data_IF_880833475619
#
_entry.id   IF_880833475619
#
_cell.length_a   1.000
_cell.length_b   1.000
_cell.length_c   1.000
_cell.angle_alpha   90.00
_cell.angle_beta   90.00
_cell.angle_gamma   90.00
#
_symmetry.space_group_name_H-M   'P 1'
#
loop_
_entity.id
_entity.type
_entity.pdbx_description
1 polymer ?
#
# COMPACT_ATOMS: atom_id res chain seq x y z
N UNK A 1 66.29 -4.92 16.54
CA UNK A 1 65.66 -5.90 15.71
C UNK A 1 64.11 -5.82 16.04
N UNK A 2 63.18 -5.25 15.02
CA UNK A 2 62.44 -4.81 15.48
C UNK A 2 60.69 -6.06 15.28
N UNK A 3 60.08 -5.79 16.02
CA UNK A 3 59.06 -6.99 16.18
C UNK A 3 57.91 -6.12 15.73
N UNK A 4 57.39 -6.67 14.63
CA UNK A 4 56.12 -5.79 13.81
C UNK A 4 54.82 -7.09 14.36
N UNK A 5 54.15 -6.77 15.56
CA UNK A 5 53.04 -7.37 16.19
C UNK A 5 51.67 -6.87 14.73
N UNK A 6 51.73 -7.80 13.79
CA UNK A 6 50.55 -7.39 12.88
C UNK A 6 49.24 -7.62 13.88
N UNK A 7 48.72 -6.75 14.10
CA UNK A 7 47.00 -6.64 13.91
C UNK A 7 46.20 -7.51 13.13
N UNK A 8 45.68 -8.22 13.20
CA UNK A 8 44.94 -9.15 12.49
C UNK A 8 43.50 -8.35 12.73
N UNK A 9 43.53 -7.15 11.84
CA UNK A 9 41.71 -6.49 11.51
C UNK A 9 41.05 -7.69 11.49
N UNK A 10 40.02 -7.74 12.69
CA UNK A 10 38.79 -8.90 11.94
C UNK A 10 37.59 -8.23 11.32
N UNK A 11 37.28 -8.57 10.27
CA UNK A 11 36.35 -7.69 9.62
C UNK A 11 34.70 -7.54 10.32
N UNK A 12 34.53 -6.26 11.23
CA UNK A 12 33.15 -6.32 12.08
C UNK A 12 32.27 -6.88 10.62
N UNK A 13 31.61 -7.51 11.11
CA UNK A 13 29.95 -8.11 10.36
C UNK A 13 29.24 -7.45 10.84
N UNK A 14 28.54 -6.15 10.44
CA UNK A 14 27.06 -5.66 10.48
C UNK A 14 26.26 -6.56 9.74
N UNK A 15 25.84 -7.88 10.75
CA UNK A 15 25.10 -8.60 10.17
C UNK A 15 23.60 -8.09 10.59
N UNK A 16 23.20 -6.93 9.55
CA UNK A 16 21.93 -6.75 9.17
C UNK A 16 21.34 -7.86 8.62
N UNK A 17 20.10 -8.80 9.78
CA UNK A 17 18.80 -9.69 9.53
C UNK A 17 18.19 -8.76 8.99
N UNK A 18 17.80 -7.94 7.80
CA UNK A 18 16.92 -7.84 6.86
C UNK A 18 16.30 -9.26 6.96
N UNK A 19 14.52 -9.07 6.83
CA UNK A 19 13.77 -9.64 6.89
C UNK A 19 13.11 -11.10 5.92
N UNK A 20 13.31 -11.93 6.22
CA UNK A 20 12.92 -13.04 5.11
C UNK A 20 11.34 -12.57 4.12
N UNK A 21 11.66 -11.93 3.12
CA UNK A 21 10.35 -12.11 2.63
C UNK A 21 10.26 -11.47 1.10
N UNK A 22 11.24 -12.57 0.52
CA UNK A 22 11.16 -12.45 -1.03
C UNK A 22 11.47 -13.53 -1.67
N UNK A 23 10.53 -14.67 -2.68
CA UNK A 23 10.13 -15.69 -3.19
C UNK A 23 11.81 -15.43 -4.63
N UNK A 24 12.63 -16.39 -4.79
CA UNK A 24 13.64 -16.07 -5.81
C UNK A 24 12.74 -16.07 -6.92
N UNK A 25 12.53 -14.92 -7.80
CA UNK A 25 12.46 -15.08 -9.15
C UNK A 25 13.34 -14.91 -10.14
N UNK A 26 14.56 -15.04 -11.15
CA UNK A 26 15.51 -14.75 -11.10
C UNK A 26 15.08 -13.67 -11.90
N UNK A 27 15.73 -12.53 -11.23
CA UNK A 27 15.87 -11.26 -11.73
C UNK A 27 16.91 -10.90 -12.76
N UNK A 28 16.93 -10.72 -13.85
CA UNK A 28 17.26 -9.78 -15.27
C UNK A 28 18.46 -9.22 -14.75
N UNK A 29 19.67 -8.96 -14.89
CA UNK A 29 20.70 -8.67 -14.46
C UNK A 29 20.37 -6.92 -14.87
N UNK A 30 19.78 -6.64 -15.63
CA UNK A 30 19.03 -5.34 -16.43
C UNK A 30 18.91 -4.43 -14.80
N UNK A 31 18.19 -4.99 -14.22
CA UNK A 31 17.15 -4.32 -13.49
C UNK A 31 18.16 -3.16 -12.41
N UNK A 32 19.22 -3.79 -11.99
CA UNK A 32 20.46 -2.75 -11.60
C UNK A 32 20.80 -1.73 -11.97
N UNK A 33 21.21 -1.79 -13.21
CA UNK A 33 21.92 -0.53 -13.90
C UNK A 33 20.35 0.33 -14.00
N UNK A 34 19.47 -0.03 -14.19
CA UNK A 34 18.28 1.04 -14.07
C UNK A 34 17.85 1.68 -12.95
N UNK A 35 18.03 0.65 -12.23
CA UNK A 35 17.89 1.70 -10.40
C UNK A 35 18.87 2.67 -10.33
N UNK A 36 19.93 2.44 -10.42
CA UNK A 36 21.13 3.71 -10.57
C UNK A 36 20.44 4.49 -11.22
N UNK A 37 20.05 4.19 -12.72
CA UNK A 37 19.59 5.42 -13.66
C UNK A 37 18.31 6.29 -12.78
N UNK A 38 17.54 5.73 -11.60
CA UNK A 38 16.24 6.52 -11.67
C UNK A 38 17.13 7.29 -10.60
N UNK A 39 17.92 6.64 -9.45
CA UNK A 39 18.22 7.28 -8.23
C UNK A 39 19.58 8.49 -8.84
N UNK A 40 19.53 8.46 -9.76
CA UNK A 40 20.72 9.74 -10.21
C UNK A 40 19.51 11.43 -10.66
N UNK A 41 18.07 10.27 -11.05
CA UNK A 41 17.23 11.25 -11.83
C UNK A 41 16.29 11.88 -10.79
N UNK A 42 16.42 11.17 -9.93
CA UNK A 42 15.63 11.30 -8.35
C UNK A 42 16.40 12.69 -7.61
N UNK A 43 17.86 12.15 -8.11
CA UNK A 43 18.78 13.01 -6.87
C UNK A 43 18.78 14.79 -7.81
N UNK A 44 18.71 14.43 -8.90
CA UNK A 44 18.50 15.48 -9.81
C UNK A 44 17.24 16.44 -9.89
N UNK A 45 16.47 15.74 -10.11
CA UNK A 45 15.52 16.32 -9.85
C UNK A 45 14.95 17.02 -8.12
N UNK A 46 15.63 16.37 -7.00
CA UNK A 46 15.39 17.11 -6.16
C UNK A 46 16.37 18.52 -5.83
N UNK A 47 17.80 18.27 -6.55
CA UNK A 47 18.42 19.59 -6.77
C UNK A 47 17.80 20.76 -7.67
N UNK A 48 17.09 20.11 -8.77
CA UNK A 48 16.31 21.20 -9.45
C UNK A 48 15.18 21.90 -8.51
N UNK A 49 14.25 21.26 -8.07
CA UNK A 49 13.51 21.54 -6.86
C UNK A 49 13.95 22.71 -6.07
N UNK A 50 15.07 22.26 -4.73
CA UNK A 50 15.99 23.06 -4.42
C UNK A 50 16.43 24.33 -5.15
N UNK A 51 16.75 23.76 -6.45
CA UNK A 51 16.87 25.42 -7.26
C UNK A 51 15.52 26.37 -7.24
N UNK A 52 14.62 25.57 -7.67
CA UNK A 52 13.17 26.66 -7.91
C UNK A 52 13.20 27.40 -7.07
N UNK A 53 13.21 26.76 -5.89
CA UNK A 53 12.81 27.60 -4.35
C UNK A 53 13.71 28.27 -4.12
N UNK A 54 14.79 28.47 -4.68
CA UNK A 54 16.07 29.94 -4.52
C UNK A 54 15.21 30.63 -5.29
N UNK A 55 14.98 30.10 -6.74
CA UNK A 55 14.84 31.80 -7.42
C UNK A 55 13.67 32.46 -7.25
N UNK A 56 13.83 33.54 -6.47
CA UNK A 56 12.75 34.52 -6.05
C UNK A 56 11.69 35.20 -7.47
N UNK A 57 11.80 34.98 -8.98
CA UNK A 57 11.43 35.03 -9.84
C UNK A 57 11.53 34.27 -11.40
N UNK A 58 10.61 33.22 -11.50
CA UNK A 58 10.94 32.91 -13.22
C UNK A 58 10.11 33.89 -13.63
N UNK A 59 10.54 34.29 -15.23
CA UNK A 59 9.57 34.32 -15.83
C UNK A 59 8.43 33.49 -16.69
N UNK A 60 6.94 34.06 -16.39
CA UNK A 60 6.00 33.34 -16.48
C UNK A 60 5.96 32.56 -17.95
N UNK A 61 7.06 33.11 -18.59
CA UNK A 61 7.12 31.49 -19.95
C UNK A 61 7.92 30.64 -19.62
N UNK A 62 8.90 30.91 -18.85
CA UNK A 62 9.80 29.90 -18.38
C UNK A 62 9.07 28.50 -17.57
N UNK A 63 8.33 29.52 -16.84
CA UNK A 63 7.21 29.02 -15.78
C UNK A 63 6.20 27.89 -16.42
N UNK A 64 5.65 28.19 -17.54
CA UNK A 64 4.75 27.77 -18.84
C UNK A 64 5.50 26.59 -19.36
N UNK A 65 6.84 26.40 -20.01
CA UNK A 65 7.58 26.06 -20.32
C UNK A 65 8.13 24.76 -19.34
N UNK A 66 8.01 25.09 -18.03
CA UNK A 66 8.21 23.56 -17.15
C UNK A 66 7.02 22.92 -16.87
N UNK A 67 6.11 23.64 -16.72
CA UNK A 67 4.66 22.94 -16.76
C UNK A 67 4.39 21.82 -17.73
N UNK A 68 5.00 22.28 -18.87
CA UNK A 68 4.92 21.33 -19.94
C UNK A 68 5.44 20.29 -20.12
N UNK A 69 7.37 20.76 -19.73
CA UNK A 69 7.82 19.55 -19.67
C UNK A 69 7.60 18.61 -18.59
N UNK A 70 7.07 19.04 -17.44
CA UNK A 70 6.38 18.21 -16.42
C UNK A 70 5.08 16.93 -17.02
N UNK A 71 4.59 17.54 -17.21
CA UNK A 71 3.19 17.29 -18.21
C UNK A 71 3.95 15.91 -19.02
N UNK A 72 4.84 16.08 -20.21
CA UNK A 72 5.51 15.43 -20.48
C UNK A 72 6.20 14.18 -19.82
N UNK A 73 6.84 14.38 -18.65
CA UNK A 73 7.35 13.57 -17.61
C UNK A 73 6.52 12.19 -17.07
N UNK A 74 5.42 13.19 -16.33
CA UNK A 74 3.89 12.79 -16.20
C UNK A 74 3.51 11.56 -17.08
N UNK A 75 3.41 12.29 -18.57
CA UNK A 75 2.81 10.99 -19.07
C UNK A 75 3.83 10.18 -19.55
N UNK A 76 5.15 9.95 -19.74
CA UNK A 76 6.23 9.07 -19.67
C UNK A 76 6.21 8.06 -18.39
N UNK A 77 6.16 8.75 -17.29
CA UNK A 77 6.32 7.65 -16.05
C UNK A 77 4.96 6.85 -16.00
N UNK A 78 3.71 7.49 -16.62
CA UNK A 78 2.34 6.67 -16.46
C UNK A 78 2.82 5.73 -17.59
N UNK A 79 2.84 5.99 -18.54
CA UNK A 79 3.66 5.48 -20.05
C UNK A 79 4.31 4.10 -19.64
N UNK A 80 4.92 4.26 -18.67
CA UNK A 80 6.05 2.98 -18.48
C UNK A 80 4.69 1.91 -17.75
N UNK A 81 4.05 2.20 -16.98
CA UNK A 81 3.12 1.14 -16.29
C UNK A 81 2.23 0.71 -17.05
N UNK A 82 1.95 0.53 -18.56
CA UNK A 82 0.92 1.02 -19.56
C UNK A 82 1.55 -0.28 -20.11
N UNK A 83 2.66 -0.81 -20.06
CA UNK A 83 3.47 -1.52 -21.45
C UNK A 83 3.12 -3.08 -21.43
N UNK A 84 2.59 -3.49 -20.50
CA UNK A 84 2.80 -4.79 -19.76
C UNK A 84 1.42 -5.45 -19.66
N UNK A 85 0.43 -5.34 -20.52
CA UNK A 85 -0.74 -5.97 -20.97
C UNK A 85 -1.04 -5.90 -22.27
N UNK A 86 -0.99 -6.64 -22.65
CA UNK A 86 -1.68 -6.63 -23.82
C UNK A 86 -3.07 -6.92 -24.15
N UNK A 87 -3.69 -6.27 -25.22
CA UNK A 87 -5.43 -6.42 -25.60
C UNK A 87 -6.18 -5.57 -25.17
N UNK A 88 -6.51 -4.39 -25.88
CA UNK A 88 -7.53 -4.21 -27.01
C UNK A 88 -7.38 -2.87 -27.54
N UNK A 89 -7.71 -2.49 -28.58
CA UNK A 89 -7.67 -1.45 -29.34
C UNK A 89 -9.45 -0.80 -29.61
N UNK A 90 -9.57 0.70 -29.14
CA UNK A 90 -10.02 1.31 -29.78
C UNK A 90 -9.93 2.86 -30.16
N UNK A 91 -9.40 3.59 -30.88
CA UNK A 91 -9.34 4.81 -31.29
C UNK A 91 -10.05 6.23 -30.61
N UNK A 92 -9.98 7.22 -29.97
CA UNK A 92 -10.84 8.44 -30.37
C UNK A 92 -9.99 9.63 -30.07
N UNK A 93 -9.65 10.33 -31.25
CA UNK A 93 -8.91 11.59 -31.36
C UNK A 93 -9.49 12.70 -30.03
N UNK A 94 -8.75 13.88 -29.42
CA UNK A 94 -8.49 14.98 -29.33
C UNK A 94 -10.25 15.71 -29.63
N UNK A 95 -10.58 16.56 -28.09
CA UNK A 95 -10.78 17.91 -27.48
C UNK A 95 -11.57 18.43 -26.88
N UNK A 96 -11.23 18.59 -25.72
CA UNK A 96 -11.92 19.42 -25.41
C UNK A 96 -11.18 19.95 -23.25
N UNK A 97 -10.83 21.15 -23.36
CA UNK A 97 -9.98 21.65 -22.28
C UNK A 97 -11.93 22.18 -21.54
N UNK A 98 -11.70 21.75 -20.40
CA UNK A 98 -12.75 22.25 -19.17
C UNK A 98 -12.01 21.77 -17.74
N UNK A 99 -10.87 22.81 -17.51
CA UNK A 99 -10.35 22.46 -15.71
C UNK A 99 -11.68 22.28 -15.06
N UNK A 100 -11.44 21.29 -13.97
CA UNK A 100 -11.94 21.38 -12.87
C UNK A 100 -12.87 20.18 -11.96
N UNK A 101 -11.63 19.32 -11.72
CA UNK A 101 -12.15 17.82 -11.06
C UNK A 101 -11.36 17.98 -9.40
N UNK A 102 -12.31 18.70 -8.63
CA UNK A 102 -11.89 17.89 -7.13
C UNK A 102 -12.44 16.40 -7.25
N UNK A 103 -11.95 15.77 -7.40
CA UNK A 103 -11.82 14.21 -7.41
C UNK A 103 -11.75 13.96 -6.55
N UNK A 104 -12.19 14.30 -5.44
CA UNK A 104 -12.78 13.74 -4.47
C UNK A 104 -13.53 12.39 -4.12
N UNK A 105 -13.25 11.50 -4.05
CA UNK A 105 -13.71 9.98 -3.84
C UNK A 105 -15.08 9.95 -4.10
N UNK A 106 -15.79 9.42 -5.13
CA UNK A 106 -17.05 8.73 -5.65
C UNK A 106 -17.21 8.08 -7.06
N UNK A 107 -17.98 6.74 -7.27
CA UNK A 107 -18.05 6.52 -8.65
C UNK A 107 -18.67 7.78 -9.33
N UNK A 108 -19.13 7.89 -10.31
CA UNK A 108 -19.42 8.72 -11.33
C UNK A 108 -20.95 8.16 -11.36
N UNK A 109 -22.03 9.12 -10.72
CA UNK A 109 -23.18 8.99 -10.51
C UNK A 109 -23.77 9.40 -11.85
N UNK A 110 -24.51 8.58 -12.83
CA UNK A 110 -25.29 9.30 -14.11
C UNK A 110 -26.11 10.63 -13.93
N UNK A 111 -25.96 11.26 -13.13
CA UNK A 111 -26.68 12.53 -13.19
C UNK A 111 -25.85 13.73 -13.09
N UNK A 112 -24.16 13.66 -13.12
CA UNK A 112 -23.32 15.12 -12.83
C UNK A 112 -23.74 15.87 -14.58
N UNK A 113 -24.62 15.60 -15.81
CA UNK A 113 -24.47 16.15 -16.90
C UNK A 113 -25.70 16.59 -16.88
N UNK A 114 -26.30 17.09 -15.97
CA UNK A 114 -28.19 17.39 -16.05
C UNK A 114 -27.79 18.88 -15.37
N UNK A 115 -27.62 19.60 -16.94
CA UNK A 115 -28.06 21.07 -16.79
C UNK A 115 -29.76 21.66 -16.50
N UNK A 116 -29.42 21.30 -15.22
CA UNK A 116 -31.37 22.12 -15.33
C UNK A 116 -31.80 23.46 -15.01
N UNK A 117 -32.05 23.73 -16.03
CA UNK A 117 -32.44 25.24 -16.22
C UNK A 117 -33.73 25.13 -15.95
N UNK A 118 -33.64 26.35 -14.63
CA UNK A 118 -34.70 26.42 -13.80
C UNK A 118 -35.15 27.74 -14.37
N UNK A 119 -36.51 27.77 -14.78
CA UNK A 119 -37.74 28.84 -15.65
C UNK A 119 -37.27 30.35 -14.32
N UNK A 120 -36.59 31.43 -14.81
CA UNK A 120 -36.50 32.59 -14.71
C UNK A 120 -37.97 33.31 -14.66
N UNK A 121 -39.20 33.32 -13.63
CA UNK A 121 -40.03 34.02 -12.58
C UNK A 121 -39.99 35.56 -13.33
N UNK A 122 -39.80 36.40 -14.49
CA UNK A 122 -40.32 37.48 -14.41
C UNK A 122 -41.94 37.98 -13.87
N UNK A 123 -42.16 38.51 -13.09
CA UNK A 123 -43.34 38.89 -12.82
C UNK A 123 -43.35 40.29 -12.68
N UNK A 124 -43.72 41.19 -13.95
CA UNK A 124 -44.91 41.80 -14.07
C UNK A 124 -45.26 42.25 -15.85
N UNK A 125 -46.59 42.11 -15.99
CA UNK A 125 -47.21 42.87 -16.25
C UNK A 125 -48.85 41.88 -16.79
N UNK A 126 -49.91 42.99 -16.07
CA UNK A 126 -51.29 42.01 -16.60
C UNK A 126 -52.14 41.58 -17.74
N UNK A 127 -52.82 40.77 -18.11
CA UNK A 127 -53.40 40.60 -19.27
C UNK A 127 -54.45 41.29 -19.89
N UNK A 128 -54.52 42.36 -20.62
CA UNK A 128 -55.89 41.92 -21.55
C UNK A 128 -56.28 40.72 -22.32
N UNK A 129 -56.86 39.85 -21.64
CA UNK A 129 -56.87 38.83 -22.43
C UNK A 129 -58.68 39.15 -23.00
N UNK A 130 -58.38 39.09 -24.20
CA UNK A 130 -59.54 38.79 -24.90
C UNK A 130 -59.84 37.16 -24.94
N UNK A 131 -60.40 36.97 -23.66
CA UNK A 131 -61.22 35.04 -24.09
C UNK A 131 -61.15 34.68 -25.36
N UNK A 132 -60.49 34.13 -25.98
CA UNK A 132 -60.52 33.37 -27.06
C UNK A 132 -61.30 31.88 -26.36
N UNK A 133 -62.37 31.28 -27.00
CA UNK A 133 -62.88 29.89 -26.04
C UNK A 133 -61.86 28.98 -26.05
N UNK A 134 -61.80 28.39 -25.12
CA UNK A 134 -61.24 27.03 -24.71
C UNK A 134 -61.02 26.07 -25.83
N UNK A 135 -59.80 26.00 -26.34
CA UNK A 135 -60.04 24.75 -27.34
C UNK A 135 -60.11 23.53 -26.34
N UNK A 136 -61.45 23.25 -26.17
CA UNK A 136 -61.78 21.54 -25.66
C UNK A 136 -61.13 20.64 -26.15
N UNK A 137 -60.35 20.13 -25.31
CA UNK A 137 -59.52 18.61 -25.37
C UNK A 137 -61.16 17.83 -25.65
N UNK A 138 -60.75 17.62 -27.41
CA UNK A 138 -62.00 16.21 -27.50
C UNK A 138 -61.71 14.78 -26.51
N UNK A 139 -62.76 14.57 -26.29
CA UNK A 139 -63.40 13.40 -25.13
C UNK A 139 -62.46 12.31 -25.43
N UNK A 140 -61.72 12.30 -26.50
CA UNK A 140 -61.03 11.10 -27.15
C UNK A 140 -59.93 11.08 -26.51
N UNK A 141 -58.97 12.98 -26.80
CA UNK A 141 -57.81 13.03 -26.39
C UNK A 141 -57.62 13.11 -24.95
N UNK A 142 -58.83 13.28 -24.56
CA UNK A 142 -58.81 13.33 -23.16
C UNK A 142 -58.75 12.11 -22.06
N UNK A 143 -58.91 10.87 -22.54
CA UNK A 143 -59.08 9.53 -22.42
C UNK A 143 -57.62 8.63 -23.29
N UNK A 144 -57.04 9.33 -23.78
CA UNK A 144 -55.89 9.13 -24.15
C UNK A 144 -54.57 9.66 -23.43
N UNK A 145 -55.04 10.63 -22.84
CA UNK A 145 -54.08 11.21 -21.86
C UNK A 145 -54.23 10.74 -20.53
N UNK A 146 -55.14 10.25 -20.35
CA UNK A 146 -55.69 10.09 -18.74
C UNK A 146 -54.44 8.42 -18.86
N UNK A 147 -55.23 7.80 -20.11
CA UNK A 147 -54.08 6.39 -20.20
C UNK A 147 -53.01 6.17 -20.12
N UNK A 148 -52.37 7.11 -20.70
CA UNK A 148 -51.05 7.96 -20.91
C UNK A 148 -50.58 8.00 -19.67
N UNK A 149 -50.96 8.51 -18.75
CA UNK A 149 -50.69 9.05 -17.48
C UNK A 149 -50.53 7.67 -16.41
N UNK A 150 -51.95 7.09 -16.60
CA UNK A 150 -52.03 5.83 -15.90
C UNK A 150 -50.80 4.79 -15.95
N UNK A 151 -50.78 4.64 -17.18
CA UNK A 151 -49.27 3.93 -17.80
C UNK A 151 -47.99 4.38 -17.55
N UNK A 152 -47.67 5.63 -17.06
CA UNK A 152 -46.43 6.61 -16.50
C UNK A 152 -46.48 6.10 -14.60
N UNK A 153 -47.51 6.13 -14.36
CA UNK A 153 -47.99 6.07 -12.95
C UNK A 153 -47.31 4.74 -12.42
N UNK A 154 -47.94 3.50 -13.54
CA UNK A 154 -47.84 1.97 -13.09
C UNK A 154 -46.08 1.66 -13.76
N UNK A 155 -45.73 2.25 -14.35
CA UNK A 155 -44.46 2.11 -14.60
C UNK A 155 -43.05 3.05 -13.52
N UNK A 156 -43.75 4.14 -12.97
CA UNK A 156 -42.68 4.84 -12.37
C UNK A 156 -43.33 4.59 -10.92
N UNK A 157 -44.27 3.23 -10.62
CA UNK A 157 -44.70 2.52 -8.95
C UNK A 157 -43.63 1.92 -9.74
N UNK A 158 -43.36 0.89 -10.51
CA UNK A 158 -42.25 -0.05 -10.73
C UNK A 158 -41.14 0.28 -10.61
N UNK A 159 -40.82 0.82 -10.76
CA UNK A 159 -38.88 1.84 -11.19
C UNK A 159 -39.09 1.91 -9.20
N UNK A 160 -40.04 2.82 -8.80
CA UNK A 160 -39.54 3.09 -7.26
C UNK A 160 -39.51 1.69 -6.37
N UNK A 161 -40.24 0.82 -7.16
CA UNK A 161 -40.39 -0.78 -5.80
C UNK A 161 -38.98 -1.22 -6.39
N UNK A 162 -38.47 -1.46 -7.50
CA UNK A 162 -37.11 -1.70 -7.56
C UNK A 162 -35.75 -1.00 -7.45
N UNK A 163 -35.53 0.20 -7.20
CA UNK A 163 -35.02 1.02 -6.35
C UNK A 163 -35.07 1.15 -5.01
N UNK A 164 -36.80 0.94 -4.23
CA UNK A 164 -36.46 0.53 -3.09
C UNK A 164 -36.01 -0.99 -2.53
N UNK A 165 -35.84 -2.02 -3.75
CA UNK A 165 -35.26 -3.07 -3.01
C UNK A 165 -33.56 -3.03 -3.32
N UNK A 166 -33.01 -2.41 -4.48
CA UNK A 166 -31.62 -1.95 -4.55
C UNK A 166 -31.12 -0.92 -3.17
N UNK A 167 -32.16 -0.62 -2.81
CA UNK A 167 -31.51 0.47 -1.53
C UNK A 167 -31.06 -0.34 -0.37
N UNK A 168 -31.92 -1.27 -0.11
CA UNK A 168 -32.03 -2.66 0.76
C UNK A 168 -31.01 -3.17 0.72
N UNK A 169 -30.38 -3.53 -0.89
CA UNK A 169 -29.45 -4.58 -0.67
C UNK A 169 -27.73 -3.49 -0.19
N UNK A 170 -28.00 -2.45 -0.77
CA UNK A 170 -27.15 -1.25 -0.67
C UNK A 170 -27.21 -1.54 0.97
N UNK A 171 -27.67 -1.23 1.27
CA UNK A 171 -27.50 -0.93 2.91
C UNK A 171 -27.47 -2.15 3.40
N UNK A 172 -27.88 -3.19 3.50
CA UNK A 172 -27.20 -4.39 3.77
C UNK A 172 -25.54 -4.76 3.64
N UNK A 173 -25.20 -4.29 2.32
CA UNK A 173 -23.68 -4.67 1.60
C UNK A 173 -23.31 -3.52 3.20
N UNK A 174 -23.37 -1.96 2.70
CA UNK A 174 -22.76 -0.97 3.75
C UNK A 174 -22.57 -1.79 5.31
N UNK A 175 -23.64 -1.89 6.00
CA UNK A 175 -23.53 -2.59 7.49
C UNK A 175 -22.44 -3.38 7.12
N UNK A 176 -22.61 -4.87 6.14
CA UNK A 176 -21.41 -5.81 6.17
C UNK A 176 -20.31 -5.07 6.19
N UNK A 177 -19.93 -4.08 5.74
CA UNK A 177 -18.50 -3.31 4.85
C UNK A 177 -18.13 -2.72 6.29
N UNK A 178 -18.84 -2.24 6.85
CA UNK A 178 -18.80 -1.41 8.59
C UNK A 178 -18.21 -2.36 9.01
N UNK A 179 -18.88 -3.55 9.54
CA UNK A 179 -18.87 -4.92 10.78
C UNK A 179 -17.26 -5.59 10.24
N UNK A 180 -17.23 -5.46 8.32
CA UNK A 180 -15.88 -6.05 8.43
C UNK A 180 -14.61 -5.25 8.73
N UNK A 181 -14.59 -3.59 8.33
CA UNK A 181 -13.85 -2.64 8.58
C UNK A 181 -13.25 -2.62 10.21
N UNK A 182 -14.81 -3.22 10.77
CA UNK A 182 -14.25 -2.73 12.74
C UNK A 182 -13.50 -3.96 13.01
N UNK A 183 -14.08 -5.11 12.75
CA UNK A 183 -13.41 -6.26 13.19
C UNK A 183 -11.97 -6.54 12.14
N UNK A 184 -11.64 -5.67 11.41
CA UNK A 184 -10.15 -5.52 10.74
C UNK A 184 -9.37 -4.84 12.15
N UNK A 185 -10.18 -3.75 12.57
CA UNK A 185 -9.62 -2.42 12.94
C UNK A 185 -9.01 -2.92 14.68
N UNK A 186 -9.92 -3.74 15.02
CA UNK A 186 -10.06 -4.59 16.44
C UNK A 186 -8.67 -5.35 16.15
N UNK A 187 -8.84 -6.30 15.14
CA UNK A 187 -7.27 -7.44 14.82
C UNK A 187 -6.07 -6.66 14.57
N UNK A 188 -5.78 -5.44 14.29
CA UNK A 188 -5.21 -4.37 13.91
C UNK A 188 -4.30 -4.58 15.29
N UNK A 189 -5.14 -3.39 16.04
CA UNK A 189 -5.16 -2.90 18.08
C UNK A 189 -4.93 -4.15 18.31
N UNK A 190 -5.49 -5.34 18.85
CA UNK A 190 -4.93 -7.09 19.43
C UNK A 190 -3.11 -6.76 18.62
N UNK A 191 -2.68 -7.13 17.24
CA UNK A 191 -1.54 -6.92 17.36
C UNK A 191 -0.42 -6.25 17.42
N UNK A 192 -0.73 -5.05 17.17
CA UNK A 192 -0.26 -3.52 17.66
C UNK A 192 0.46 -3.84 19.34
N UNK A 193 -1.09 -3.97 19.88
CA UNK A 193 -0.51 -4.49 21.43
C UNK A 193 0.75 -5.58 21.58
N UNK A 194 0.08 -6.48 21.09
CA UNK A 194 1.77 -7.59 20.97
C UNK A 194 2.87 -7.45 20.50
N UNK A 195 2.53 -6.78 19.55
CA UNK A 195 3.77 -6.33 18.84
C UNK A 195 5.04 -5.38 20.06
N UNK A 196 3.89 -4.75 20.71
CA UNK A 196 4.38 -3.70 21.54
C UNK A 196 4.94 -4.18 22.80
N UNK A 197 4.45 -5.42 23.70
CA UNK A 197 4.57 -6.09 24.61
C UNK A 197 6.12 -6.99 24.28
N UNK A 198 6.29 -7.36 22.80
CA UNK A 198 7.51 -8.32 22.37
C UNK A 198 8.63 -7.37 22.10
N UNK A 199 8.18 -6.03 21.99
CA UNK A 199 9.39 -5.23 21.93
C UNK A 199 9.78 -4.73 23.07
N UNK A 200 9.06 -4.58 23.77
CA UNK A 200 9.38 -4.18 25.22
C UNK A 200 10.41 -5.52 25.73
N UNK A 201 10.20 -6.63 25.62
CA UNK A 201 10.77 -7.52 26.59
C UNK A 201 12.11 -7.77 25.69
N UNK A 202 12.23 -7.58 23.99
CA UNK A 202 13.60 -7.58 23.50
C UNK A 202 14.49 -6.84 23.74
N UNK A 203 13.91 -5.15 24.22
CA UNK A 203 14.66 -4.54 24.38
C UNK A 203 14.85 -4.46 26.43
N UNK A 204 14.15 -5.08 26.94
CA UNK A 204 15.06 -5.76 28.56
C UNK A 204 15.82 -6.51 28.02
N UNK A 205 15.67 -7.70 27.42
CA UNK A 205 16.76 -9.23 27.51
C UNK A 205 17.94 -8.28 26.57
N UNK A 206 17.82 -7.20 25.74
CA UNK A 206 18.96 -6.91 25.02
C UNK A 206 19.62 -5.61 26.05
N UNK A 207 19.22 -5.23 26.87
CA UNK A 207 20.03 -4.54 28.00
C UNK A 207 20.67 -5.43 29.42
N UNK A 208 19.80 -6.66 29.52
CA UNK A 208 20.49 -7.50 30.37
C UNK A 208 21.76 -8.43 29.75
N UNK A 209 21.72 -8.53 28.21
CA UNK A 209 22.54 -9.23 27.51
C UNK A 209 23.92 -8.30 27.62
N UNK A 210 23.42 -6.82 27.28
CA UNK A 210 24.75 -5.75 27.09
C UNK A 210 25.44 -5.49 29.02
N UNK A 211 24.19 -5.78 29.97
CA UNK A 211 24.76 -5.86 31.53
C UNK A 211 26.15 -6.82 31.81
N UNK A 212 25.41 -8.02 31.56
CA UNK A 212 26.07 -9.48 31.57
C UNK A 212 27.38 -9.37 30.85
N UNK A 213 27.73 -8.71 29.72
CA UNK A 213 28.76 -8.74 28.93
C UNK A 213 29.77 -7.82 28.96
N UNK A 214 29.26 -6.06 29.88
CA UNK A 214 29.88 -5.75 30.74
C UNK A 214 30.76 -6.08 32.11
N UNK A 215 29.70 -7.25 32.54
CA UNK A 215 30.35 -7.42 34.08
C UNK A 215 31.34 -8.83 33.66
N UNK A 216 30.95 -9.41 32.70
CA UNK A 216 31.80 -10.94 32.42
C UNK A 216 33.36 -9.95 31.94
N UNK A 217 33.35 -8.84 30.87
CA UNK A 217 34.44 -8.28 30.88
C UNK A 217 34.89 -7.97 31.86
N UNK A 218 34.16 -7.12 32.75
CA UNK A 218 34.82 -6.86 34.30
C UNK A 218 35.68 -7.67 34.81
N UNK A 219 35.03 -9.04 35.19
CA UNK A 219 35.46 -10.05 35.59
C UNK A 219 36.50 -10.42 34.54
N UNK A 220 36.63 -10.74 33.37
CA UNK A 220 37.98 -11.08 32.46
C UNK A 220 39.11 -9.88 32.96
N UNK A 221 38.86 -8.48 33.02
CA UNK A 221 40.22 -7.63 33.40
C UNK A 221 40.53 -8.58 34.82
N UNK A 222 39.73 -8.37 35.54
CA UNK A 222 39.97 -8.75 36.74
C UNK A 222 40.90 -10.48 36.78
N UNK A 223 40.66 -11.38 36.45
CA UNK A 223 40.88 -12.62 35.60
C UNK A 223 42.29 -12.29 35.53
N UNK A 224 42.50 -11.32 34.33
CA UNK A 224 43.76 -10.82 33.94
C UNK A 224 44.51 -10.52 34.80
N UNK A 225 44.22 -9.49 35.79
CA UNK A 225 45.45 -9.55 36.88
C UNK A 225 45.53 -10.39 37.54
N UNK A 226 44.78 -11.58 38.14
CA UNK A 226 44.56 -12.25 39.14
C UNK A 226 45.46 -13.69 38.81
N UNK A 227 44.95 -14.01 37.43
CA UNK A 227 45.99 -15.10 36.91
C UNK A 227 47.30 -15.46 36.09
N UNK A 228 47.87 -13.55 35.94
CA UNK A 228 49.20 -13.67 35.53
C UNK A 228 49.89 -14.05 36.63
N UNK A 229 49.36 -14.27 38.19
CA UNK A 229 49.75 -15.11 39.64
C UNK A 229 49.96 -16.48 39.70
N UNK A 230 49.03 -17.06 38.98
CA UNK A 230 48.94 -18.42 38.82
C UNK A 230 48.52 -19.33 37.66
N UNK A 231 49.72 -20.10 37.65
CA UNK A 231 50.09 -20.74 36.29
C UNK A 231 49.15 -21.61 35.67
N UNK A 232 49.11 -21.49 34.22
CA UNK A 232 47.90 -21.57 33.39
C UNK A 232 47.31 -23.06 33.22
N UNK A 233 46.69 -23.82 34.01
CA UNK A 233 45.86 -25.07 33.68
C UNK A 233 45.85 -25.28 32.97
N UNK A 234 46.33 -26.78 31.99
CA UNK A 234 46.22 -26.70 30.68
C UNK A 234 45.17 -28.38 30.60
N UNK A 235 44.50 -28.54 31.88
CA UNK A 235 43.30 -29.55 31.25
C UNK A 235 42.27 -28.86 31.85
N UNK A 236 41.95 -28.00 32.55
CA UNK A 236 41.10 -26.58 32.16
C UNK A 236 40.69 -26.22 30.82
N UNK A 237 42.44 -26.06 30.28
CA UNK A 237 41.78 -25.32 28.65
C UNK A 237 41.39 -26.22 27.92
N UNK A 238 41.79 -27.69 28.00
CA UNK A 238 41.61 -28.50 26.97
C UNK A 238 39.61 -29.34 27.59
N UNK A 239 39.26 -29.30 28.97
CA UNK A 239 38.05 -29.39 28.96
C UNK A 239 37.35 -28.12 28.27
N UNK A 240 38.02 -26.55 28.36
CA UNK A 240 37.04 -25.82 27.50
C UNK A 240 36.64 -25.77 26.14
N UNK A 241 37.81 -26.40 25.19
CA UNK A 241 38.00 -26.36 23.95
C UNK A 241 37.48 -27.93 23.60
N UNK A 242 36.83 -28.72 24.52
CA UNK A 242 36.08 -29.42 24.31
C UNK A 242 34.37 -29.29 24.20
N UNK A 243 34.43 -28.58 25.48
CA UNK A 243 32.92 -27.81 25.20
C UNK A 243 32.59 -26.96 24.61
N UNK A 244 33.30 -26.08 23.87
CA UNK A 244 33.27 -25.16 23.08
C UNK A 244 32.97 -25.83 21.57
N UNK A 245 33.55 -27.26 21.49
CA UNK A 245 33.29 -27.99 19.83
C UNK A 245 32.09 -28.90 20.25
N UNK A 246 31.59 -29.13 21.43
CA UNK A 246 30.25 -29.43 21.98
C UNK A 246 29.22 -28.90 21.61
N UNK A 247 29.28 -27.37 22.13
CA UNK A 247 28.46 -26.61 22.01
C UNK A 247 28.43 -26.29 20.46
N UNK A 248 29.53 -25.90 19.61
CA UNK A 248 28.92 -25.54 18.00
C UNK A 248 28.43 -26.71 17.03
N UNK A 249 28.10 -28.16 17.89
CA UNK A 249 27.88 -28.82 17.23
C UNK A 249 26.38 -29.02 17.65
N UNK A 250 25.78 -28.68 18.56
CA UNK A 250 24.76 -28.56 19.29
C UNK A 250 23.80 -27.44 18.71
N UNK A 251 24.88 -26.23 18.28
CA UNK A 251 24.23 -24.90 17.78
C UNK A 251 24.09 -25.15 16.43
N UNK A 252 25.11 -25.95 15.86
CA UNK A 252 24.56 -26.32 14.08
C UNK A 252 23.45 -26.87 14.69
N UNK A 253 23.21 -28.16 15.25
CA UNK A 253 22.09 -29.19 15.18
C UNK A 253 20.69 -28.11 15.17
N UNK A 254 20.78 -27.33 16.21
CA UNK A 254 19.69 -26.56 16.64
C UNK A 254 19.17 -25.02 15.27
N UNK A 255 20.73 -24.74 15.29
CA UNK A 255 20.33 -23.96 13.46
C UNK A 255 19.69 -25.06 12.15
N UNK A 256 19.94 -25.59 12.50
CA UNK A 256 19.45 -27.10 11.45
C UNK A 256 18.06 -27.16 11.60
N UNK A 257 17.30 -27.44 12.77
CA UNK A 257 16.23 -27.82 13.02
C UNK A 257 15.16 -26.11 12.72
N UNK A 258 15.64 -24.84 13.00
CA UNK A 258 15.07 -24.30 12.78
C UNK A 258 14.88 -23.56 11.69
N UNK A 259 15.66 -24.00 10.48
CA UNK A 259 15.49 -23.59 9.20
C UNK A 259 14.40 -24.67 8.36
N UNK A 260 14.46 -26.50 9.05
CA UNK A 260 13.57 -27.18 8.91
C UNK A 260 12.27 -26.75 9.33
N UNK A 261 11.91 -26.12 10.31
CA UNK A 261 10.72 -25.36 11.02
C UNK A 261 10.11 -24.40 10.08
N UNK A 262 11.06 -23.70 9.86
CA UNK A 262 10.45 -22.77 8.81
C UNK A 262 10.32 -22.74 7.39
N UNK A 263 10.67 -23.81 6.64
CA UNK A 263 10.35 -24.57 5.57
C UNK A 263 9.10 -25.48 5.63
N UNK A 264 8.82 -26.02 6.37
CA UNK A 264 7.43 -27.08 7.00
C UNK A 264 6.46 -26.08 7.04
N UNK A 265 6.33 -24.94 7.74
CA UNK A 265 5.54 -23.84 7.61
C UNK A 265 4.95 -22.95 6.51
N UNK A 266 5.95 -23.05 5.75
CA UNK A 266 5.94 -22.65 4.44
C UNK A 266 5.06 -23.40 3.37
N UNK A 267 5.30 -24.84 3.13
CA UNK A 267 5.19 -25.92 2.59
C UNK A 267 3.36 -26.23 3.17
N UNK A 268 3.10 -26.07 4.55
CA UNK A 268 1.83 -26.38 4.56
C UNK A 268 0.94 -25.07 4.71
N UNK A 269 1.53 -23.83 4.62
CA UNK A 269 0.71 -23.07 4.04
C UNK A 269 0.57 -22.79 2.72
N UNK A 270 1.09 -23.60 1.62
CA UNK A 270 0.78 -23.92 0.14
C UNK A 270 0.48 -24.75 0.01
N UNK A 271 0.03 -26.20 1.00
CA UNK A 271 -0.76 -26.82 0.77
C UNK A 271 -2.18 -26.37 1.11
N UNK A 272 -2.64 -25.91 1.80
CA UNK A 272 -3.70 -25.09 2.40
C UNK A 272 -4.44 -24.34 1.52
N UNK A 273 -3.67 -23.60 0.52
CA UNK A 273 -3.99 -22.73 -0.39
C UNK A 273 -4.59 -23.66 -2.15
N UNK A 274 -3.24 -24.63 -1.97
CA UNK A 274 -4.10 -26.01 -2.95
C UNK A 274 -5.03 -26.49 -3.23
N UNK A 275 -5.71 -26.50 -1.59
CA UNK A 275 -6.99 -27.37 -1.89
C UNK A 275 -8.29 -26.94 -0.75
N UNK A 276 -7.96 -25.14 -1.03
CA UNK A 276 -9.39 -24.41 -1.24
C UNK A 276 -9.36 -24.14 -2.26
N UNK A 277 -8.86 -23.99 -3.54
CA UNK A 277 -9.19 -24.41 -5.35
C UNK A 277 -9.71 -25.37 -5.85
N UNK A 278 -9.81 -26.28 -4.82
CA UNK A 278 -10.09 -27.87 -5.68
C UNK A 278 -11.63 -28.24 -5.28
N UNK A 279 -12.00 -27.45 -4.63
CA UNK A 279 -13.40 -27.68 -3.82
C UNK A 279 -14.59 -27.03 -4.95
N UNK A 280 -14.32 -25.73 -5.62
CA UNK A 280 -15.02 -24.73 -6.94
C UNK A 280 -15.43 -25.18 -7.89
N UNK A 281 -14.72 -26.81 -7.97
CA UNK A 281 -15.32 -27.19 -9.67
C UNK A 281 -15.75 -28.31 -9.24
N UNK A 282 -16.49 -29.16 -9.13
CA UNK A 282 -17.35 -30.31 -8.51
C UNK A 282 -18.50 -29.93 -8.26
N UNK A 283 -19.60 -29.63 -8.64
CA UNK A 283 -21.01 -30.02 -9.28
C UNK A 283 -21.27 -29.33 -10.09
#
# INVERSE_FOLDING_TARGET
MSYHLGIAHFPVLHRQLTSPTSAYFPDSASEDLTQDSKDVLIDRLSDLVLRLTKVRSLQDGAVSAIHREVDKIEVLVNGVEKTNSPSHLLSREKSGHSSNEDDFWGPPTPTQSMKMRVPVVSQDSSPKSVFKPVSEMSPSRAVEVAKAAEELASNLASTVEKLLVRKEESDRIHDLLVTRAERAAERILVLEYRIAEMDDDYQANQSELKFLRIQLQAIQVQCTNCIHRHDDDPELADSIMNWKIDWENINRRAKARRQQKSHVSLTHQMSDASTFVGSMHGT
#
